data_IF_176356871804
#
_entry.id   IF_176356871804
#
_cell.length_a   1.000
_cell.length_b   1.000
_cell.length_c   1.000
_cell.angle_alpha   90.00
_cell.angle_beta   90.00
_cell.angle_gamma   90.00
#
_symmetry.space_group_name_H-M   'P 1'
#
loop_
_entity.id
_entity.type
_entity.pdbx_description
1 polymer ?
#
# COMPACT_ATOMS: atom_id res chain seq x y z
N UNK A 1 -17.74 -10.44 -24.80
CA UNK A 1 -17.33 -10.51 -23.68
C UNK A 1 -17.06 -9.67 -22.41
N UNK A 2 -17.62 -8.36 -22.23
CA UNK A 2 -17.04 -7.54 -21.02
C UNK A 2 -17.56 -7.97 -19.44
N UNK A 3 -16.74 -8.84 -19.17
CA UNK A 3 -17.20 -9.40 -17.95
C UNK A 3 -16.89 -8.56 -16.75
N UNK A 4 -17.13 -6.97 -16.49
CA UNK A 4 -16.50 -6.18 -15.78
C UNK A 4 -17.86 -5.39 -15.27
N UNK A 5 -18.50 -5.30 -14.14
CA UNK A 5 -18.94 -4.14 -14.39
C UNK A 5 -18.75 -2.81 -13.19
N UNK A 6 -18.94 -2.13 -13.38
CA UNK A 6 -18.37 -0.89 -12.50
C UNK A 6 -18.04 -1.33 -11.02
N UNK A 7 -18.41 -2.34 -10.42
CA UNK A 7 -17.83 -2.45 -9.44
C UNK A 7 -16.75 -2.80 -8.98
N UNK A 8 -16.41 -4.13 -10.31
CA UNK A 8 -14.98 -4.99 -10.41
C UNK A 8 -14.01 -3.49 -11.05
N UNK A 9 -14.03 -2.66 -11.49
CA UNK A 9 -13.76 -1.59 -11.55
C UNK A 9 -13.23 -0.77 -10.43
N UNK A 10 -13.89 -0.58 -9.64
CA UNK A 10 -13.47 0.35 -8.60
C UNK A 10 -12.79 -0.93 -7.70
N UNK A 11 -12.82 -1.90 -7.54
CA UNK A 11 -12.28 -2.68 -6.64
C UNK A 11 -10.90 -3.02 -7.37
N UNK A 12 -10.44 -3.11 -8.32
CA UNK A 12 -8.91 -3.06 -8.86
C UNK A 12 -8.31 -1.31 -8.76
N UNK A 13 -9.07 -0.69 -8.81
CA UNK A 13 -8.90 0.50 -8.66
C UNK A 13 -8.00 0.78 -6.92
N UNK A 14 -9.19 0.40 -6.48
CA UNK A 14 -8.44 0.57 -4.60
C UNK A 14 -7.27 -0.77 -4.54
N UNK A 15 -7.15 -1.94 -5.20
CA UNK A 15 -5.96 -2.58 -5.02
C UNK A 15 -4.62 -1.51 -5.30
N UNK A 16 -4.70 -1.59 -7.27
CA UNK A 16 -4.08 -0.44 -7.48
C UNK A 16 -3.45 0.69 -6.46
N UNK A 17 -4.01 1.32 -5.91
CA UNK A 17 -3.99 2.35 -4.73
C UNK A 17 -2.99 1.84 -3.89
N UNK A 18 -3.62 0.47 -3.33
CA UNK A 18 -3.11 -0.41 -2.11
C UNK A 18 -1.49 -0.50 -2.38
N UNK A 19 -1.23 -1.19 -3.12
CA UNK A 19 0.22 -1.60 -3.72
C UNK A 19 0.91 -0.24 -3.73
N UNK A 20 0.36 0.71 -4.37
CA UNK A 20 1.61 2.03 -4.43
C UNK A 20 1.57 2.56 -2.42
N UNK A 21 0.32 2.23 -2.08
CA UNK A 21 0.68 3.06 -0.74
C UNK A 21 1.88 1.48 -0.13
N UNK A 22 1.69 0.47 -0.21
CA UNK A 22 2.57 -0.85 0.26
C UNK A 22 3.81 0.02 -0.50
N UNK A 23 4.41 -0.09 -1.61
CA UNK A 23 5.52 0.35 -2.43
C UNK A 23 6.27 1.93 -1.99
N UNK A 24 5.55 2.90 -1.06
CA UNK A 24 6.01 3.86 -0.47
C UNK A 24 6.51 3.32 0.71
N UNK A 25 5.80 2.55 1.44
CA UNK A 25 6.00 1.81 3.05
C UNK A 25 7.27 1.02 3.19
N UNK A 26 7.53 0.32 1.99
CA UNK A 26 8.64 -0.56 1.81
C UNK A 26 9.94 0.52 1.92
N UNK A 27 9.69 1.60 0.95
CA UNK A 27 10.39 2.60 0.79
C UNK A 27 11.20 3.45 1.78
N UNK A 28 10.00 3.55 2.89
CA UNK A 28 10.24 4.56 3.96
C UNK A 28 11.64 3.84 4.83
N UNK A 29 11.25 2.35 4.87
CA UNK A 29 11.29 1.18 5.75
C UNK A 29 13.12 1.01 5.77
N UNK A 30 12.69 0.65 4.22
CA UNK A 30 14.56 1.08 3.32
C UNK A 30 15.51 2.17 3.72
N UNK A 31 14.72 3.59 3.55
CA UNK A 31 15.41 4.33 4.20
C UNK A 31 15.89 4.39 5.70
N UNK A 32 14.99 4.46 6.47
CA UNK A 32 14.97 3.66 8.14
C UNK A 32 16.57 2.81 7.99
N UNK A 33 17.07 2.22 7.04
CA UNK A 33 18.24 1.45 7.66
C UNK A 33 18.90 2.34 7.29
N UNK A 34 19.24 3.10 5.97
CA UNK A 34 20.52 3.97 5.91
C UNK A 34 20.80 5.39 6.55
N UNK A 35 22.23 4.70 6.48
CA UNK A 35 22.99 5.80 7.46
C UNK A 35 23.14 7.28 6.71
N UNK A 36 22.15 7.88 5.55
CA UNK A 36 22.45 9.21 5.04
C UNK A 36 21.14 9.71 5.41
N UNK A 37 20.15 9.11 5.86
CA UNK A 37 18.81 9.02 6.82
C UNK A 37 19.03 9.65 8.31
N UNK A 38 20.23 9.47 8.57
CA UNK A 38 19.79 9.17 10.44
C UNK A 38 19.64 10.42 10.85
N UNK A 39 20.29 11.94 10.12
CA UNK A 39 19.63 13.40 10.46
C UNK A 39 18.07 13.16 10.49
N UNK A 40 17.21 12.45 10.15
CA UNK A 40 15.97 12.59 9.44
C UNK A 40 14.61 11.33 10.16
N UNK A 41 15.88 10.74 10.99
CA UNK A 41 15.00 9.14 11.24
C UNK A 41 13.94 9.39 11.87
N UNK A 42 13.38 10.68 12.68
CA UNK A 42 12.46 10.64 13.52
C UNK A 42 10.82 11.42 12.75
N UNK A 43 11.55 11.92 11.72
CA UNK A 43 10.28 12.26 10.72
C UNK A 43 9.88 11.03 9.60
N UNK A 44 10.95 10.18 9.32
CA UNK A 44 10.61 9.05 8.68
C UNK A 44 10.03 7.83 9.54
N UNK A 45 10.14 7.70 10.10
CA UNK A 45 9.34 6.94 11.72
C UNK A 45 7.88 7.61 11.78
N UNK A 46 7.88 8.95 11.86
CA UNK A 46 6.36 9.38 11.68
C UNK A 46 5.36 9.26 10.58
N UNK A 47 6.15 9.23 9.39
CA UNK A 47 5.44 9.27 8.23
C UNK A 47 5.05 7.68 7.61
N UNK A 48 6.35 6.56 8.26
CA UNK A 48 5.53 5.44 8.42
C UNK A 48 4.70 5.01 9.09
N UNK A 49 4.29 5.47 10.17
CA UNK A 49 3.39 5.23 11.01
C UNK A 49 2.20 5.64 10.62
N UNK A 50 2.24 7.09 9.84
CA UNK A 50 1.14 7.94 9.38
C UNK A 50 0.06 6.69 8.08
N UNK A 51 0.97 6.24 7.41
CA UNK A 51 1.05 5.12 6.18
C UNK A 51 0.68 4.28 6.17
N UNK A 52 1.18 3.58 7.25
CA UNK A 52 0.28 2.28 7.90
C UNK A 52 -1.10 2.08 8.66
N UNK A 53 -1.06 3.47 9.16
CA UNK A 53 -2.81 4.09 9.27
C UNK A 53 -3.66 4.11 8.22
N UNK A 54 -3.17 4.84 7.32
CA UNK A 54 -3.94 5.13 5.92
C UNK A 54 -4.30 3.93 5.05
N UNK A 55 -3.28 2.82 5.37
CA UNK A 55 -3.44 1.16 4.77
C UNK A 55 -4.17 0.39 5.42
N UNK A 56 -4.49 0.63 6.67
CA UNK A 56 -5.04 -0.11 7.33
C UNK A 56 -6.61 -0.09 7.39
N UNK A 57 -6.79 1.47 7.60
CA UNK A 57 -8.09 2.43 6.93
C UNK A 57 -8.41 1.79 5.70
N UNK A 58 -7.76 2.06 4.77
CA UNK A 58 -8.10 1.81 3.29
C UNK A 58 -8.70 0.33 3.04
N UNK A 59 -7.89 -0.88 3.47
CA UNK A 59 -7.98 -2.09 3.84
C UNK A 59 -9.13 -2.54 4.04
N UNK A 60 -9.50 -1.91 5.34
CA UNK A 60 -11.11 -1.99 6.21
C UNK A 60 -12.31 -1.37 5.47
N UNK A 61 -11.80 -0.01 5.00
CA UNK A 61 -13.05 0.20 3.78
C UNK A 61 -13.38 -0.35 2.42
N UNK A 62 -12.52 -0.58 1.95
CA UNK A 62 -12.46 -1.62 0.91
C UNK A 62 -12.82 -3.42 0.94
N UNK A 63 -12.69 -3.37 2.33
CA UNK A 63 -12.75 -4.96 2.54
C UNK A 63 -12.04 -5.92 1.70
N UNK A 64 -10.58 -5.73 1.99
CA UNK A 64 -9.66 -6.49 0.84
C UNK A 64 -8.87 -6.95 1.50
N UNK A 65 -9.22 -8.57 0.41
CA UNK A 65 -8.26 -9.51 1.40
C UNK A 65 -6.83 -9.98 1.63
N UNK A 66 -6.16 -10.26 2.37
CA UNK A 66 -4.77 -10.80 1.90
C UNK A 66 -4.39 -11.72 0.89
N UNK A 67 -5.54 -12.54 -0.03
CA UNK A 67 -5.47 -13.38 -0.98
C UNK A 67 -5.31 -12.61 -2.20
N UNK A 68 -6.08 -11.54 -2.20
CA UNK A 68 -6.61 -10.29 -3.24
C UNK A 68 -5.30 -9.25 -3.60
N UNK A 69 -4.16 -9.64 -2.74
CA UNK A 69 -3.05 -8.57 -2.60
C UNK A 69 -1.76 -9.31 -3.22
N UNK A 70 -2.26 -11.45 -3.70
CA UNK A 70 -1.18 -12.04 -4.11
C UNK A 70 -1.12 -12.06 -5.61
N UNK A 71 -2.05 -12.27 -6.41
CA UNK A 71 -2.78 -12.46 -7.53
C UNK A 71 -2.42 -12.09 -8.84
N UNK A 72 -1.34 -10.67 -8.94
CA UNK A 72 -1.14 -10.21 -10.08
C UNK A 72 0.66 -10.65 -10.14
N UNK A 73 1.16 -11.60 -9.37
CA UNK A 73 2.40 -12.15 -9.93
C UNK A 73 2.43 -13.16 -10.78
N UNK A 74 1.41 -13.57 -11.55
CA UNK A 74 1.17 -14.53 -12.55
C UNK A 74 0.12 -14.57 -13.61
N UNK A 75 0.79 -13.58 -14.42
CA UNK A 75 0.55 -13.83 -15.69
C UNK A 75 2.39 -13.62 -16.63
#
# INVERSE_FOLDING_TARGET
>A
MSQGGPKTFRRGRAIAILETLNLKRSTIKQQLEQPEFQSIQQILVGELKALDMVINEFTQLFEIQENEMKNEDSV
#
